data_IF_061388068010
#
_entry.id   IF_061388068010
#
_cell.length_a   1.000
_cell.length_b   1.000
_cell.length_c   1.000
_cell.angle_alpha   90.00
_cell.angle_beta   90.00
_cell.angle_gamma   90.00
#
_symmetry.space_group_name_H-M   'P 1'
#
loop_
_entity.id
_entity.type
_entity.pdbx_description
1 polymer ?
#
# COMPACT_ATOMS: atom_id res chain seq x y z
N UNK A 1 39.04 -30.03 2.02
CA UNK A 1 39.32 -30.60 1.72
C UNK A 1 37.60 -31.50 1.17
N UNK A 2 37.40 -31.21 0.40
CA UNK A 2 36.25 -32.19 0.17
C UNK A 2 36.74 -33.40 -0.45
N UNK A 3 36.12 -34.50 0.52
CA UNK A 3 35.98 -35.65 0.07
C UNK A 3 34.28 -36.02 -1.23
N UNK A 4 35.36 -36.10 -2.30
CA UNK A 4 34.59 -36.58 -3.44
C UNK A 4 34.39 -38.23 -3.37
N UNK A 5 33.00 -38.92 -3.43
CA UNK A 5 33.33 -40.01 -3.24
C UNK A 5 33.79 -40.85 -4.66
N UNK A 6 34.78 -41.61 -4.56
CA UNK A 6 35.39 -42.45 -5.60
C UNK A 6 34.14 -43.65 -6.74
N UNK A 7 33.14 -43.10 -6.44
CA UNK A 7 32.44 -44.09 -6.86
C UNK A 7 31.83 -43.33 -8.11
N UNK A 8 32.40 -44.20 -9.59
CA UNK A 8 32.28 -43.59 -10.65
C UNK A 8 30.91 -44.00 -11.24
N UNK A 9 29.84 -44.67 -10.52
CA UNK A 9 28.47 -44.93 -10.71
C UNK A 9 27.34 -43.48 -11.12
N UNK A 10 26.96 -42.97 -12.37
CA UNK A 10 26.44 -42.55 -12.52
C UNK A 10 25.05 -42.25 -11.41
N UNK A 11 24.24 -43.12 -11.20
CA UNK A 11 23.31 -43.48 -10.32
C UNK A 11 23.60 -43.05 -9.14
N UNK A 12 24.71 -43.46 -8.56
CA UNK A 12 25.19 -43.24 -7.33
C UNK A 12 25.67 -41.44 -7.44
N UNK A 13 25.96 -40.70 -8.48
CA UNK A 13 26.25 -39.69 -8.22
C UNK A 13 24.91 -38.85 -8.56
N UNK A 14 23.76 -39.23 -8.82
CA UNK A 14 22.48 -38.74 -9.05
C UNK A 14 21.57 -39.14 -7.53
N UNK A 15 21.86 -39.90 -7.01
CA UNK A 15 20.79 -40.47 -5.95
C UNK A 15 21.72 -39.18 -4.47
N UNK A 16 23.06 -39.15 -4.47
CA UNK A 16 23.57 -38.84 -3.15
C UNK A 16 24.08 -37.62 -3.97
N UNK A 17 23.50 -36.62 -5.04
CA UNK A 17 23.82 -35.38 -5.00
C UNK A 17 22.61 -34.14 -4.95
N UNK A 18 22.92 -33.22 -4.23
CA UNK A 18 22.11 -32.29 -4.01
C UNK A 18 23.28 -30.85 -4.18
N UNK A 19 22.27 -30.26 -4.78
CA UNK A 19 22.79 -29.42 -5.70
C UNK A 19 21.93 -28.01 -5.11
N UNK A 20 23.18 -27.20 -4.39
CA UNK A 20 23.35 -26.62 -3.61
C UNK A 20 23.77 -25.36 -3.86
N UNK A 21 22.66 -24.48 -4.29
CA UNK A 21 22.96 -23.17 -5.31
C UNK A 21 24.15 -23.57 -6.67
N UNK A 22 25.44 -22.50 -6.69
CA UNK A 22 26.38 -22.99 -7.77
C UNK A 22 27.35 -23.82 -7.28
N UNK A 23 27.21 -24.59 -5.76
CA UNK A 23 27.93 -25.85 -5.64
C UNK A 23 27.47 -26.98 -5.66
N UNK A 24 27.71 -28.18 -5.49
CA UNK A 24 27.43 -29.66 -5.06
C UNK A 24 27.63 -30.00 -4.18
N UNK A 25 26.78 -30.55 -3.24
CA UNK A 25 26.73 -30.93 -1.38
C UNK A 25 26.69 -32.40 -1.90
N UNK A 26 27.23 -33.60 -1.49
CA UNK A 26 27.18 -34.75 -0.84
C UNK A 26 26.25 -35.18 0.22
N UNK A 27 25.37 -35.90 0.18
CA UNK A 27 24.69 -36.36 1.51
C UNK A 27 25.85 -37.48 2.34
N UNK A 28 26.17 -36.98 3.16
CA UNK A 28 26.83 -37.73 3.97
C UNK A 28 26.65 -39.32 4.56
N UNK A 29 26.92 -40.22 4.79
CA UNK A 29 26.61 -41.86 5.29
C UNK A 29 26.22 -40.99 7.53
N UNK A 30 26.90 -40.39 7.50
CA UNK A 30 26.73 -40.11 9.07
C UNK A 30 25.78 -38.89 9.37
N UNK A 31 25.04 -38.42 8.04
CA UNK A 31 23.21 -37.29 8.90
C UNK A 31 22.19 -38.10 8.42
N UNK A 32 21.04 -37.67 9.18
CA UNK A 32 20.38 -38.19 8.53
C UNK A 32 19.55 -37.39 7.08
N UNK A 33 19.26 -38.44 6.38
CA UNK A 33 18.79 -37.91 4.60
C UNK A 33 17.03 -37.23 5.23
N UNK A 34 16.78 -36.25 4.60
CA UNK A 34 15.70 -35.69 4.88
C UNK A 34 14.85 -36.56 4.26
N UNK A 35 13.59 -36.66 4.31
CA UNK A 35 12.12 -36.85 3.46
C UNK A 35 12.59 -36.43 2.24
N UNK A 36 12.63 -34.62 2.28
CA UNK A 36 12.78 -34.35 0.95
C UNK A 36 13.36 -34.47 -0.04
N UNK A 37 14.92 -35.25 0.55
CA UNK A 37 15.88 -35.39 -0.50
C UNK A 37 15.33 -36.60 -0.89
N UNK A 38 14.48 -37.41 -0.64
CA UNK A 38 13.94 -39.21 -1.37
C UNK A 38 13.15 -38.42 -1.97
N UNK A 39 11.52 -37.64 -1.74
CA UNK A 39 10.87 -37.45 -2.90
C UNK A 39 11.81 -36.75 -4.33
N UNK A 40 12.61 -35.65 -3.51
CA UNK A 40 13.35 -35.31 -4.96
C UNK A 40 14.08 -35.78 -5.61
N UNK A 41 14.96 -36.69 -5.06
CA UNK A 41 15.47 -38.05 -6.04
C UNK A 41 14.94 -38.99 -6.98
N UNK A 42 13.52 -39.12 -6.03
CA UNK A 42 12.27 -40.23 -6.64
C UNK A 42 11.72 -38.92 -8.22
N UNK A 43 11.31 -38.42 -7.82
CA UNK A 43 10.91 -37.33 -9.30
C UNK A 43 11.94 -37.48 -10.22
N UNK A 44 13.28 -36.87 -10.02
CA UNK A 44 14.50 -36.48 -10.85
C UNK A 44 14.51 -37.69 -11.51
N UNK A 45 14.89 -39.24 -10.81
CA UNK A 45 15.02 -40.27 -11.14
C UNK A 45 13.79 -41.11 -12.22
N UNK A 46 12.66 -40.72 -11.59
CA UNK A 46 11.70 -40.97 -12.14
C UNK A 46 11.26 -42.04 -11.97
N UNK A 47 11.46 -42.54 -10.41
CA UNK A 47 11.46 -43.96 -10.29
C UNK A 47 10.21 -43.94 -8.67
N UNK A 48 10.10 -44.76 -7.98
CA UNK A 48 9.18 -44.83 -6.81
C UNK A 48 10.10 -44.44 -5.47
N UNK A 49 9.59 -43.51 -4.50
CA UNK A 49 10.22 -43.10 -3.12
C UNK A 49 10.94 -44.69 -2.34
N UNK A 50 10.07 -45.66 -2.27
CA UNK A 50 10.53 -46.75 -1.91
C UNK A 50 11.66 -47.49 -2.79
N UNK A 51 11.99 -47.39 -4.06
CA UNK A 51 12.92 -47.61 -4.28
C UNK A 51 14.08 -46.85 -4.32
N UNK A 52 14.04 -45.01 -4.11
CA UNK A 52 15.32 -44.31 -3.62
C UNK A 52 15.73 -44.39 -2.21
N UNK A 53 14.76 -45.13 -1.32
CA UNK A 53 15.12 -45.65 0.33
C UNK A 53 15.96 -47.18 -0.22
N UNK A 54 15.30 -47.77 -0.86
CA UNK A 54 15.90 -48.84 -0.79
C UNK A 54 17.74 -48.90 -1.01
N UNK A 55 17.68 -48.17 -1.95
CA UNK A 55 19.22 -47.76 -2.79
C UNK A 55 19.97 -46.99 -1.95
N UNK A 56 19.53 -45.90 -0.75
CA UNK A 56 19.90 -45.44 0.03
C UNK A 56 20.56 -46.51 1.11
N UNK A 57 19.49 -46.93 2.05
CA UNK A 57 19.96 -48.00 2.26
C UNK A 57 21.14 -49.05 2.05
N UNK A 58 21.02 -49.43 1.28
CA UNK A 58 22.02 -50.01 0.28
C UNK A 58 23.29 -49.67 0.08
N UNK A 59 23.75 -48.06 -0.09
CA UNK A 59 24.56 -47.63 0.26
C UNK A 59 25.09 -47.37 1.45
N UNK A 60 24.40 -47.45 2.80
CA UNK A 60 24.92 -47.66 3.99
C UNK A 60 23.95 -46.39 4.52
N UNK A 61 23.02 -45.52 4.26
CA UNK A 61 22.70 -44.63 4.86
C UNK A 61 21.74 -45.15 5.97
N UNK A 62 21.56 -45.50 6.97
CA UNK A 62 21.07 -45.74 8.50
C UNK A 62 19.31 -44.91 8.77
N UNK A 63 20.15 -43.96 8.83
CA UNK A 63 18.97 -42.43 9.39
C UNK A 63 18.44 -42.00 7.94
N UNK A 64 17.19 -42.54 7.65
CA UNK A 64 15.83 -42.15 6.51
C UNK A 64 14.67 -41.44 7.38
N UNK A 65 14.48 -39.95 7.34
CA UNK A 65 13.14 -39.65 7.67
C UNK A 65 12.23 -40.14 6.66
N UNK A 66 11.08 -40.54 7.09
CA UNK A 66 9.95 -41.16 6.57
C UNK A 66 8.69 -40.55 7.50
N UNK A 67 7.76 -40.66 6.36
CA UNK A 67 6.43 -40.43 6.83
C UNK A 67 5.66 -41.67 7.90
N UNK A 68 5.10 -41.43 8.70
CA UNK A 68 4.07 -42.60 9.17
C UNK A 68 3.00 -43.27 8.24
N UNK A 69 3.04 -43.00 7.52
CA UNK A 69 1.89 -43.00 6.21
C UNK A 69 3.01 -43.66 5.05
N UNK A 70 1.95 -44.90 4.10
CA UNK A 70 2.81 -45.35 2.94
C UNK A 70 3.31 -43.90 2.02
N UNK A 71 4.63 -44.40 1.52
CA UNK A 71 4.96 -43.51 0.72
C UNK A 71 4.62 -43.55 -1.04
N UNK A 72 4.70 -42.41 -1.47
CA UNK A 72 3.80 -42.33 -2.18
C UNK A 72 4.04 -43.11 -3.81
N UNK A 73 3.41 -43.96 -4.53
CA UNK A 73 3.71 -44.64 -5.01
C UNK A 73 4.64 -43.60 -6.56
N UNK A 74 4.26 -42.57 -6.79
CA UNK A 74 5.11 -41.46 -8.04
C UNK A 74 5.05 -40.23 -7.74
N UNK A 75 6.35 -39.59 -8.20
CA UNK A 75 5.83 -38.30 -7.92
C UNK A 75 6.73 -37.68 -9.11
N UNK A 76 5.85 -36.40 -9.51
CA UNK A 76 6.19 -35.89 -10.65
C UNK A 76 7.24 -35.12 -10.37
N UNK A 77 8.42 -34.70 -11.75
CA UNK A 77 9.21 -33.98 -11.46
C UNK A 77 9.09 -32.22 -10.89
N UNK A 78 7.84 -32.20 -11.50
CA UNK A 78 7.43 -30.84 -10.91
C UNK A 78 7.17 -30.62 -9.62
N UNK A 79 6.39 -31.73 -9.05
CA UNK A 79 5.91 -31.89 -7.83
C UNK A 79 7.28 -32.03 -6.67
N UNK A 80 8.42 -31.88 -7.18
CA UNK A 80 9.62 -32.18 -6.45
C UNK A 80 10.49 -30.41 -6.18
N UNK A 81 9.29 -29.82 -6.42
CA UNK A 81 9.28 -27.97 -6.50
C UNK A 81 8.95 -27.92 -5.24
N UNK A 82 7.71 -28.52 -5.09
CA UNK A 82 7.01 -28.12 -3.53
C UNK A 82 7.51 -28.66 -2.35
N UNK A 83 8.37 -29.45 -2.38
CA UNK A 83 9.34 -29.79 -0.75
C UNK A 83 10.27 -28.97 -0.78
N UNK A 84 10.96 -27.90 -1.38
CA UNK A 84 12.35 -27.15 -1.24
C UNK A 84 11.61 -25.49 -0.45
N UNK A 85 12.29 -25.76 0.94
CA UNK A 85 11.74 -24.38 1.81
C UNK A 85 12.21 -23.41 1.10
N UNK A 86 13.25 -23.31 0.78
CA UNK A 86 13.98 -21.93 0.20
C UNK A 86 14.55 -22.12 -1.29
N UNK A 87 14.26 -21.18 -2.10
CA UNK A 87 15.02 -21.16 -3.50
C UNK A 87 16.34 -20.72 -3.65
N UNK A 88 16.77 -20.35 -2.33
CA UNK A 88 18.48 -20.28 -2.70
C UNK A 88 19.65 -20.98 -1.95
N UNK A 89 18.94 -22.05 -0.37
CA UNK A 89 19.34 -22.91 0.33
C UNK A 89 18.60 -24.38 0.30
N UNK A 90 19.06 -25.40 -0.16
CA UNK A 90 18.55 -26.57 -0.01
C UNK A 90 18.45 -27.00 1.90
N UNK A 91 16.95 -26.26 2.33
CA UNK A 91 16.52 -26.52 3.38
C UNK A 91 15.48 -27.67 2.57
N UNK A 92 14.89 -28.59 3.65
CA UNK A 92 13.98 -29.65 3.25
C UNK A 92 12.78 -28.96 4.50
N UNK A 93 11.63 -29.10 3.82
CA UNK A 93 10.59 -29.41 5.07
C UNK A 93 10.23 -30.47 5.36
N UNK A 94 10.75 -30.36 6.84
CA UNK A 94 10.46 -31.23 7.58
C UNK A 94 9.50 -31.73 8.22
N UNK A 95 9.21 -33.19 8.16
CA UNK A 95 7.65 -33.90 8.65
C UNK A 95 7.21 -33.46 10.28
N UNK A 96 7.91 -33.02 10.74
CA UNK A 96 7.28 -32.67 12.24
C UNK A 96 6.34 -31.55 12.59
N UNK A 97 6.49 -30.66 11.09
CA UNK A 97 5.94 -28.99 11.42
C UNK A 97 5.20 -29.05 10.80
N UNK A 98 3.87 -28.44 10.85
CA UNK A 98 2.79 -27.48 9.88
C UNK A 98 3.40 -27.05 8.93
N UNK A 99 3.11 -27.15 7.61
CA UNK A 99 3.49 -26.26 6.45
C UNK A 99 2.75 -24.98 6.54
N UNK A 100 4.15 -24.38 6.69
CA UNK A 100 3.48 -22.52 6.78
C UNK A 100 2.94 -22.27 5.25
N UNK A 101 1.76 -21.45 5.43
CA UNK A 101 1.25 -20.44 4.66
C UNK A 101 2.05 -19.92 3.14
N UNK A 102 3.26 -19.34 3.85
CA UNK A 102 4.38 -18.95 2.99
C UNK A 102 5.06 -19.98 1.86
N UNK A 103 5.37 -20.97 2.80
CA UNK A 103 5.84 -22.02 1.94
C UNK A 103 4.83 -22.54 0.50
N UNK A 104 3.50 -22.43 0.89
CA UNK A 104 2.34 -23.63 -0.05
C UNK A 104 2.21 -22.24 -1.28
N UNK A 105 2.28 -21.02 -0.77
CA UNK A 105 2.67 -19.86 -1.50
C UNK A 105 3.33 -20.00 -2.20
N UNK A 106 4.80 -19.53 -2.36
CA UNK A 106 6.18 -19.71 -2.27
C UNK A 106 6.03 -21.39 -3.49
N UNK A 107 5.86 -22.34 -3.04
CA UNK A 107 5.36 -23.77 -3.72
C UNK A 107 4.71 -23.75 -5.23
N UNK A 108 3.61 -22.84 -4.96
CA UNK A 108 2.68 -22.73 -5.88
C UNK A 108 3.26 -21.49 -7.14
N UNK A 109 3.73 -20.61 -6.51
CA UNK A 109 4.24 -19.58 -7.76
C UNK A 109 5.29 -19.57 -8.40
N UNK A 110 6.37 -21.13 -8.09
CA UNK A 110 7.19 -21.80 -8.86
C UNK A 110 6.81 -22.70 -9.41
N UNK A 111 5.85 -23.67 -9.41
CA UNK A 111 5.07 -24.55 -10.23
C UNK A 111 4.26 -23.76 -10.84
N UNK A 112 3.52 -22.33 -10.72
CA UNK A 112 2.68 -22.36 -11.63
C UNK A 112 0.86 -22.83 -11.49
N UNK A 113 1.02 -23.47 -10.36
CA UNK A 113 0.03 -23.98 -9.51
C UNK A 113 -0.75 -23.08 -8.13
N UNK A 114 -1.98 -23.91 -8.28
CA UNK A 114 -2.82 -23.14 -7.48
C UNK A 114 -2.83 -23.57 -6.13
N UNK A 115 -2.49 -22.69 -5.01
CA UNK A 115 -2.17 -22.61 -3.70
C UNK A 115 -3.09 -24.32 -3.17
N UNK A 116 -4.15 -24.58 -3.60
CA UNK A 116 -5.51 -25.42 -3.40
C UNK A 116 -3.98 -26.72 -3.95
N UNK A 117 -3.76 -26.76 -5.00
CA UNK A 117 -2.64 -28.09 -5.54
C UNK A 117 -1.57 -28.31 -4.69
N UNK A 118 -1.13 -27.06 -4.43
CA UNK A 118 0.11 -27.47 -3.76
C UNK A 118 0.26 -28.10 -2.16
N UNK A 119 -1.31 -27.31 -1.79
CA UNK A 119 -1.36 -27.97 -0.43
C UNK A 119 -1.86 -29.24 -0.26
N UNK A 120 -3.23 -29.72 -1.16
CA UNK A 120 -3.44 -30.97 -1.60
C UNK A 120 -1.95 -31.95 -1.73
N UNK A 121 -1.46 -31.47 -2.84
CA UNK A 121 0.34 -32.56 -3.58
C UNK A 121 1.26 -32.29 -1.69
N UNK A 122 1.01 -31.60 -0.97
CA UNK A 122 1.60 -32.02 -0.13
C UNK A 122 1.21 -33.04 1.30
N UNK A 123 -0.23 -32.66 1.23
CA UNK A 123 -0.60 -33.51 2.31
C UNK A 123 -0.89 -34.85 1.60
N UNK A 124 -0.56 -35.46 0.49
CA UNK A 124 -0.44 -36.41 -0.36
C UNK A 124 0.73 -37.17 -0.06
N UNK A 125 1.97 -36.10 0.07
CA UNK A 125 3.02 -36.47 0.15
C UNK A 125 3.47 -36.87 1.61
N UNK A 126 2.35 -36.95 2.67
CA UNK A 126 2.63 -36.77 4.26
C UNK A 126 2.62 -35.92 5.15
N UNK A 127 3.32 -34.33 4.21
CA UNK A 127 3.57 -33.28 4.88
C UNK A 127 1.82 -32.72 5.73
N UNK A 128 2.39 -32.45 6.94
CA UNK A 128 1.13 -31.25 7.67
C UNK A 128 0.89 -30.10 7.55
N UNK A 129 -0.24 -30.15 6.59
CA UNK A 129 -0.87 -28.98 6.44
C UNK A 129 -2.32 -28.23 6.73
N UNK A 130 -2.41 -27.59 7.57
CA UNK A 130 -3.30 -27.46 8.15
C UNK A 130 -4.65 -27.33 7.33
N UNK A 131 -5.40 -27.87 8.02
CA UNK A 131 -6.91 -28.33 7.29
C UNK A 131 -8.13 -27.14 7.85
N UNK A 132 -8.10 -25.94 7.32
CA UNK A 132 -8.65 -24.82 8.36
C UNK A 132 -10.06 -24.51 7.14
N UNK A 133 -9.32 -24.32 6.05
CA UNK A 133 -10.58 -23.53 4.79
C UNK A 133 -9.89 -24.07 3.63
N UNK A 134 -10.92 -24.64 2.82
CA UNK A 134 -10.23 -24.59 1.02
C UNK A 134 -9.44 -23.33 0.62
N UNK A 135 -8.56 -23.47 -0.08
CA UNK A 135 -7.40 -22.49 -0.50
C UNK A 135 -7.78 -22.21 -2.18
N UNK A 136 -7.32 -20.67 -2.70
CA UNK A 136 -7.83 -20.81 -3.67
C UNK A 136 -7.35 -21.94 -4.68
N UNK A 137 -7.90 -22.11 -5.81
CA UNK A 137 -8.25 -22.75 -6.89
C UNK A 137 -7.11 -22.13 -8.04
N UNK A 138 -7.25 -20.65 -7.83
CA UNK A 138 -6.74 -20.41 -9.11
C UNK A 138 -5.25 -19.42 -8.69
N UNK A 139 -4.21 -19.94 -9.36
CA UNK A 139 -3.24 -19.35 -9.20
C UNK A 139 -3.02 -17.61 -8.99
N UNK A 140 -2.56 -16.95 -7.85
CA UNK A 140 -1.62 -15.80 -8.38
C UNK A 140 -0.42 -15.75 -7.71
N UNK A 141 0.71 -15.42 -8.19
CA UNK A 141 1.74 -15.29 -7.88
C UNK A 141 2.63 -14.18 -6.36
N UNK A 142 1.12 -13.18 -7.46
CA UNK A 142 1.43 -12.46 -5.76
C UNK A 142 0.73 -12.53 -4.50
N UNK A 143 0.22 -13.30 -4.56
CA UNK A 143 -0.48 -13.89 -2.98
C UNK A 143 0.34 -14.05 -1.95
N UNK A 144 1.52 -14.25 -2.36
CA UNK A 144 2.57 -14.18 -1.46
C UNK A 144 3.67 -12.64 -1.32
N UNK A 145 2.86 -11.80 -1.68
CA UNK A 145 3.11 -10.35 -1.21
C UNK A 145 2.12 -9.83 -0.60
N UNK A 146 0.81 -10.46 -0.79
CA UNK A 146 -0.87 -10.32 0.76
C UNK A 146 0.13 -10.73 1.78
N UNK A 147 0.63 -11.91 2.12
CA UNK A 147 0.57 -12.24 3.35
C UNK A 147 2.23 -11.97 3.87
N UNK A 148 2.91 -10.67 3.65
CA UNK A 148 4.16 -9.57 4.06
C UNK A 148 3.60 -8.82 5.31
N UNK A 149 4.28 -9.20 6.34
CA UNK A 149 4.08 -8.32 7.07
C UNK A 149 4.36 -6.83 6.80
N UNK A 150 5.64 -6.59 6.82
CA UNK A 150 6.47 -5.50 6.16
C UNK A 150 7.50 -5.50 4.80
N UNK A 151 6.96 -3.99 4.34
CA UNK A 151 7.32 -3.53 2.99
C UNK A 151 8.94 -3.67 2.53
N UNK A 152 9.85 -3.29 3.99
CA UNK A 152 10.82 -3.60 4.10
C UNK A 152 12.14 -4.63 5.13
N UNK A 153 11.34 -5.60 5.46
CA UNK A 153 12.31 -5.72 6.75
C UNK A 153 12.33 -7.69 6.86
N UNK A 154 13.00 -8.26 6.56
CA UNK A 154 13.66 -9.80 7.46
C UNK A 154 13.09 -10.53 7.25
N UNK A 155 11.79 -10.76 6.63
CA UNK A 155 10.44 -12.43 6.51
C UNK A 155 9.89 -12.40 7.42
N UNK A 156 9.18 -11.56 7.92
CA UNK A 156 7.87 -12.07 8.75
C UNK A 156 6.40 -12.12 7.92
N UNK A 157 6.29 -13.42 8.05
CA UNK A 157 5.33 -13.55 7.21
C UNK A 157 4.03 -13.76 7.98
N UNK A 158 2.69 -13.62 7.30
CA UNK A 158 1.38 -13.92 7.96
C UNK A 158 1.39 -15.53 7.54
N UNK A 159 0.89 -16.71 8.90
CA UNK A 159 0.24 -17.89 9.09
C UNK A 159 -1.10 -17.86 9.19
N UNK A 160 -1.24 -19.22 8.96
CA UNK A 160 -2.79 -19.77 9.09
C UNK A 160 -3.20 -19.09 10.19
N UNK A 161 -4.72 -18.68 10.06
CA UNK A 161 -5.63 -18.00 10.96
C UNK A 161 -5.16 -16.80 11.71
N UNK A 162 -3.85 -16.23 11.12
CA UNK A 162 -3.25 -14.97 11.83
C UNK A 162 -4.30 -13.91 11.37
N UNK A 163 -5.09 -12.80 12.06
CA UNK A 163 -5.46 -11.87 11.91
C UNK A 163 -5.03 -10.67 11.34
N UNK A 164 -5.30 -9.98 10.33
CA UNK A 164 -5.02 -9.03 9.90
C UNK A 164 -5.55 -7.77 10.01
N UNK A 165 -5.78 -6.55 10.44
CA UNK A 165 -6.29 -5.20 9.86
C UNK A 165 -6.35 -4.50 8.73
N UNK A 166 -7.50 -3.59 8.34
CA UNK A 166 -7.66 -3.33 7.40
C UNK A 166 -6.62 -2.32 7.07
N UNK A 167 -5.95 -2.01 7.21
CA UNK A 167 -4.59 -1.19 6.79
C UNK A 167 -3.63 -1.81 5.74
N UNK A 168 -3.33 -3.13 6.93
CA UNK A 168 -2.59 -4.20 6.16
C UNK A 168 -3.14 -4.62 4.62
N UNK A 169 -4.44 -4.87 4.62
CA UNK A 169 -5.02 -5.11 3.06
C UNK A 169 -5.13 -3.70 2.42
N UNK A 170 -5.12 -2.60 2.71
CA UNK A 170 -5.13 -1.32 1.93
C UNK A 170 -2.98 -0.93 1.53
N UNK A 171 -3.07 -1.02 2.18
CA UNK A 171 -1.14 -1.81 2.04
C UNK A 171 -0.87 -2.60 0.86
N UNK A 172 -0.98 -3.72 0.99
CA UNK A 172 -0.78 -4.63 0.24
C UNK A 172 -1.62 -4.45 -1.07
N UNK A 173 -2.93 -3.85 -1.30
CA UNK A 173 -3.48 -3.56 -2.35
C UNK A 173 -3.15 -2.85 -3.08
N UNK A 174 -2.83 -1.62 -2.23
CA UNK A 174 -1.76 -0.24 -3.24
C UNK A 174 -0.70 -0.70 -3.99
N UNK A 175 0.01 -1.78 -2.91
CA UNK A 175 1.30 -2.29 -3.78
C UNK A 175 1.31 -3.21 -4.87
N UNK A 176 0.01 -4.22 -4.61
CA UNK A 176 -0.35 -4.75 -5.81
C UNK A 176 -0.99 -4.54 -7.56
N UNK A 177 -1.53 -2.89 -7.16
CA UNK A 177 -2.84 -2.43 -7.61
C UNK A 177 -3.94 -2.91 -7.91
N UNK A 178 -3.98 -3.81 -6.93
CA UNK A 178 -5.65 -4.20 -6.36
C UNK A 178 -6.49 -3.22 -6.00
N UNK A 179 -7.70 -3.54 -5.84
CA UNK A 179 -8.43 -2.49 -5.27
C UNK A 179 -8.74 -3.16 -3.77
N UNK A 180 -9.11 -2.64 -3.24
CA UNK A 180 -9.19 -3.41 -1.57
C UNK A 180 -10.17 -4.42 -1.43
N UNK A 181 -10.99 -4.75 -1.65
CA UNK A 181 -12.30 -5.50 -1.75
C UNK A 181 -11.41 -7.43 -2.24
N UNK A 182 -10.67 -6.88 -3.30
CA UNK A 182 -9.85 -7.61 -4.20
C UNK A 182 -8.85 -7.91 -2.84
N UNK A 183 -8.26 -7.98 -2.26
CA UNK A 183 -6.83 -8.36 -1.79
C UNK A 183 -8.18 -8.92 -0.40
N UNK A 184 -8.60 -8.36 0.20
CA UNK A 184 -9.45 -9.01 1.44
C UNK A 184 -10.06 -10.20 1.25
N UNK A 185 -10.48 -9.94 -0.10
CA UNK A 185 -11.07 -11.48 -0.39
C UNK A 185 -9.74 -12.52 -0.39
N UNK A 186 -8.70 -12.33 -1.52
CA UNK A 186 -7.68 -13.18 -1.43
C UNK A 186 -7.36 -13.14 0.06
N UNK A 187 -7.20 -12.77 0.70
CA UNK A 187 -6.30 -12.78 2.14
C UNK A 187 -7.25 -13.83 3.22
N UNK A 188 -9.03 -13.64 3.16
CA UNK A 188 -9.63 -14.28 3.48
C UNK A 188 -9.61 -15.86 2.58
N UNK A 189 -9.21 -16.30 1.62
CA UNK A 189 -9.38 -17.02 0.87
C UNK A 189 -8.18 -18.05 1.13
N UNK A 190 -6.84 -17.29 1.46
CA UNK A 190 -5.87 -17.54 1.86
C UNK A 190 -6.16 -18.25 3.19
N UNK A 191 -6.97 -18.31 4.05
CA UNK A 191 -7.07 -18.45 5.86
C UNK A 191 -7.03 -17.16 6.97
N UNK A 192 -6.35 -16.22 6.07
CA UNK A 192 -6.30 -14.67 6.76
C UNK A 192 -7.61 -14.44 7.40
N UNK A 193 -7.44 -13.69 8.86
CA UNK A 193 -8.86 -13.37 9.49
C UNK A 193 -9.05 -12.29 9.16
N UNK A 194 -10.07 -11.35 8.80
CA UNK A 194 -10.40 -9.73 8.68
C UNK A 194 -11.15 -9.55 10.49
N UNK A 195 -11.04 -8.71 10.92
CA UNK A 195 -12.01 -8.25 11.80
C UNK A 195 -12.80 -7.48 11.68
N UNK A 196 -13.34 -7.38 10.19
CA UNK A 196 -14.14 -6.82 9.82
C UNK A 196 -14.65 -7.27 8.20
N UNK A 197 -15.94 -7.65 7.83
CA UNK A 197 -16.48 -7.91 6.44
C UNK A 197 -16.12 -6.68 5.38
N UNK A 198 -15.37 -7.42 4.35
CA UNK A 198 -15.16 -7.03 3.01
C UNK A 198 -16.15 -6.38 2.49
N UNK A 199 -16.83 -5.63 1.85
CA UNK A 199 -17.88 -4.93 0.80
C UNK A 199 -17.37 -4.50 -0.71
N UNK A 200 -17.90 -4.85 -1.96
CA UNK A 200 -17.66 -3.83 -2.85
C UNK A 200 -17.36 -2.38 -2.85
N UNK A 201 -18.50 -1.62 -1.99
CA UNK A 201 -18.82 -0.61 -1.77
C UNK A 201 -17.64 0.00 -1.59
N UNK A 202 -16.79 -0.59 -0.40
CA UNK A 202 -15.61 0.20 0.09
C UNK A 202 -14.36 0.60 -0.45
N UNK A 203 -14.73 0.19 -2.13
CA UNK A 203 -13.48 0.94 -3.20
C UNK A 203 -14.31 2.18 -3.27
N UNK A 204 -15.46 2.37 -3.64
CA UNK A 204 -15.76 4.07 -3.87
C UNK A 204 -15.58 5.09 -2.38
N UNK A 205 -15.37 4.07 -1.23
CA UNK A 205 -15.42 4.78 0.40
C UNK A 205 -13.66 5.29 0.00
N UNK A 206 -12.78 4.85 -0.07
CA UNK A 206 -11.72 4.36 -0.54
C UNK A 206 -10.66 4.98 -1.10
N UNK A 207 -11.45 5.63 -2.26
CA UNK A 207 -10.68 5.99 -3.68
C UNK A 207 -10.93 7.71 -3.64
N UNK A 208 -9.87 8.06 -3.18
CA UNK A 208 -10.11 9.58 -3.17
C UNK A 208 -9.03 10.59 -3.82
N UNK A 209 -7.97 9.49 -4.13
CA UNK A 209 -6.82 10.32 -4.64
C UNK A 209 -6.70 9.43 -6.07
N UNK A 210 -5.15 10.14 -7.38
CA UNK A 210 -4.94 9.36 -8.26
C UNK A 210 -4.02 8.64 -8.25
N UNK A 211 -4.08 7.63 -9.26
CA UNK A 211 -2.60 6.60 -9.11
C UNK A 211 -2.21 6.15 -7.65
N UNK A 212 -0.85 6.04 -7.92
CA UNK A 212 -0.60 5.04 -6.64
C UNK A 212 -0.70 5.17 -4.91
N UNK A 213 -1.66 6.72 -4.68
CA UNK A 213 -2.23 7.12 -4.11
C UNK A 213 -3.44 7.49 -4.29
N UNK A 214 -4.05 6.39 -4.76
CA UNK A 214 -5.52 6.17 -4.85
C UNK A 214 -6.55 5.76 -4.18
N UNK A 215 -5.54 5.09 -3.19
CA UNK A 215 -6.42 4.20 -2.26
C UNK A 215 -6.24 5.37 -0.12
N UNK A 216 -7.12 5.35 0.21
CA UNK A 216 -6.55 5.30 1.60
C UNK A 216 -5.56 5.07 2.46
N UNK A 217 -5.06 4.88 3.20
CA UNK A 217 -3.64 4.21 3.90
C UNK A 217 -3.52 4.60 5.67
N UNK A 218 -3.09 3.97 6.01
CA UNK A 218 -3.08 3.70 7.61
C UNK A 218 -2.79 5.31 8.72
N UNK A 219 -2.39 6.12 7.61
CA UNK A 219 -2.16 7.51 8.23
C UNK A 219 -2.87 8.47 7.04
N UNK A 220 -3.14 8.46 6.26
CA UNK A 220 -4.15 9.34 5.67
C UNK A 220 -5.75 9.78 6.22
N UNK A 221 -6.07 10.49 6.81
CA UNK A 221 -6.94 10.73 7.07
C UNK A 221 -7.67 11.35 5.50
N UNK A 222 -8.84 10.89 5.51
CA UNK A 222 -10.12 10.78 4.21
C UNK A 222 -10.43 12.36 4.42
N UNK A 223 -10.36 13.12 3.22
CA UNK A 223 -10.91 14.46 3.63
C UNK A 223 -12.81 14.59 3.43
N UNK A 224 -13.36 15.66 4.41
CA UNK A 224 -14.50 15.46 4.42
C UNK A 224 -15.34 16.19 2.84
N UNK A 225 -15.23 16.69 2.22
CA UNK A 225 -15.55 17.33 0.85
C UNK A 225 -15.36 15.71 0.28
N UNK A 226 -14.55 14.44 0.08
CA UNK A 226 -15.30 13.36 -0.32
C UNK A 226 -16.09 12.75 0.08
N UNK A 227 -16.60 13.05 1.03
CA UNK A 227 -16.84 11.81 2.59
C UNK A 227 -18.49 12.22 1.64
N UNK A 228 -18.65 13.26 1.67
CA UNK A 228 -19.63 13.93 1.06
C UNK A 228 -20.21 14.03 -0.34
N UNK A 229 -19.36 13.51 -0.83
CA UNK A 229 -19.55 13.07 -2.77
C UNK A 229 -19.79 11.92 -2.60
N UNK A 230 -19.43 10.91 -1.73
CA UNK A 230 -19.56 9.26 -1.81
C UNK A 230 -20.91 9.37 -1.21
N UNK A 231 -21.45 10.53 -0.27
CA UNK A 231 -22.90 10.40 0.49
C UNK A 231 -23.71 10.85 -0.84
N UNK A 232 -23.46 11.48 -1.69
CA UNK A 232 -24.21 12.26 -2.66
C UNK A 232 -24.76 11.47 -3.83
N UNK A 233 -23.52 10.42 -4.11
CA UNK A 233 -23.62 9.29 -5.64
C UNK A 233 -24.13 8.35 -4.77
N UNK A 234 -24.09 8.19 -3.71
CA UNK A 234 -24.65 6.56 -3.09
C UNK A 234 -25.92 6.43 -2.50
N UNK A 235 -26.35 7.69 -1.82
CA UNK A 235 -27.41 8.22 -1.55
C UNK A 235 -27.32 7.88 0.08
N UNK A 236 -26.28 7.53 0.51
CA UNK A 236 -25.70 6.67 1.87
C UNK A 236 -25.69 8.05 2.91
N UNK A 237 -26.31 7.92 3.79
CA UNK A 237 -26.02 9.05 5.00
C UNK A 237 -24.14 8.99 5.54
N UNK A 238 -24.00 10.37 5.56
CA UNK A 238 -22.58 10.25 6.10
C UNK A 238 -21.63 10.15 7.06
N UNK A 239 -22.91 9.49 7.93
CA UNK A 239 -22.49 9.12 9.40
C UNK A 239 -22.06 7.35 8.83
N UNK A 240 -23.27 7.05 8.34
CA UNK A 240 -22.76 5.70 7.79
C UNK A 240 -21.20 5.51 7.20
N UNK A 241 -20.73 6.17 6.01
CA UNK A 241 -19.21 6.56 5.67
C UNK A 241 -18.37 6.84 6.28
N UNK A 242 -18.67 7.27 7.36
CA UNK A 242 -17.52 7.82 8.25
C UNK A 242 -17.58 6.36 9.35
N UNK A 243 -18.83 5.86 9.78
CA UNK A 243 -18.56 4.80 10.96
C UNK A 243 -18.11 3.51 9.86
N UNK A 244 -18.02 3.41 8.34
CA UNK A 244 -17.36 2.19 7.76
C UNK A 244 -16.49 2.65 7.36
N UNK A 245 -15.33 3.83 7.14
CA UNK A 245 -13.98 4.27 6.99
C UNK A 245 -13.61 4.16 8.65
N UNK A 246 -14.12 3.99 9.76
CA UNK A 246 -13.85 4.21 11.13
C UNK A 246 -13.63 2.29 11.15
N UNK A 247 -14.58 1.79 10.80
CA UNK A 247 -13.99 0.02 10.66
C UNK A 247 -13.04 -0.33 9.76
N UNK A 248 -12.92 0.47 8.67
CA UNK A 248 -11.39 -0.11 7.76
C UNK A 248 -10.46 1.04 8.69
N UNK A 249 -9.89 1.10 9.30
CA UNK A 249 -9.41 1.78 11.04
C UNK A 249 -8.82 3.13 9.84
N UNK A 250 -9.26 3.60 8.58
CA UNK A 250 -8.88 4.94 7.99
C UNK A 250 -10.31 5.99 8.89
N UNK A 251 -9.02 7.39 9.49
CA UNK A 251 -9.37 8.62 9.75
C UNK A 251 -10.55 9.45 8.61
N UNK A 252 -10.99 10.71 9.63
CA UNK A 252 -11.86 11.47 8.57
C UNK A 252 -11.15 12.80 9.30
N UNK A 253 -10.47 13.50 8.18
CA UNK A 253 -9.64 14.98 8.66
C UNK A 253 -10.26 16.27 9.24
N UNK A 254 -11.58 16.54 9.15
CA UNK A 254 -12.72 17.29 9.04
C UNK A 254 -14.05 17.00 9.86
N UNK A 255 -14.76 17.37 10.42
CA UNK A 255 -16.10 17.51 10.55
C UNK A 255 -16.87 17.32 9.36
N UNK A 256 -17.88 16.18 9.02
CA UNK A 256 -18.72 16.12 8.34
C UNK A 256 -20.11 16.56 8.50
N UNK A 257 -20.48 17.05 7.76
CA UNK A 257 -22.03 17.94 8.05
C UNK A 257 -22.97 16.98 7.65
N UNK A 258 -23.99 17.13 8.70
CA UNK A 258 -25.13 15.85 8.19
C UNK A 258 -26.03 16.82 7.41
N UNK A 259 -26.47 17.94 6.76
CA UNK A 259 -26.92 18.54 6.29
C UNK A 259 -25.82 19.60 5.47
N UNK A 260 -25.09 18.81 4.27
CA UNK A 260 -24.58 19.87 3.30
C UNK A 260 -24.93 21.26 2.74
N UNK A 261 -24.36 22.52 2.38
CA UNK A 261 -25.02 23.27 1.65
C UNK A 261 -24.39 23.01 0.01
N UNK A 262 -25.11 23.37 -0.99
CA UNK A 262 -24.73 23.31 -1.88
C UNK A 262 -23.31 23.95 -2.64
N UNK A 263 -23.08 24.96 -1.76
CA UNK A 263 -22.11 25.71 -2.14
C UNK A 263 -20.49 25.09 -1.11
N UNK A 264 -20.59 23.65 -0.37
CA UNK A 264 -19.68 23.28 0.61
C UNK A 264 -18.84 22.13 -0.52
N UNK A 265 -19.44 22.04 -1.39
CA UNK A 265 -18.61 20.97 -2.49
C UNK A 265 -17.89 22.03 -3.57
N UNK A 266 -17.85 23.04 -3.63
CA UNK A 266 -17.69 24.01 -4.18
C UNK A 266 -16.18 24.48 -3.31
N UNK A 267 -16.43 25.18 -2.00
CA UNK A 267 -15.45 25.55 -1.24
C UNK A 267 -14.08 24.39 -0.49
N UNK A 268 -14.74 23.08 -0.65
CA UNK A 268 -13.77 21.95 -0.37
C UNK A 268 -13.18 21.69 -1.60
N UNK A 269 -13.61 21.81 -2.82
CA UNK A 269 -13.11 21.59 -4.37
C UNK A 269 -11.18 22.82 -4.04
N UNK A 270 -10.11 22.11 -4.79
CA UNK A 270 -9.22 22.74 -4.70
C UNK A 270 -9.23 24.01 -5.82
N UNK A 271 -10.26 23.50 -7.16
CA UNK A 271 -10.44 24.40 -8.08
C UNK A 271 -11.96 24.86 -7.85
N UNK A 272 -12.36 24.80 -7.38
CA UNK A 272 -13.98 25.34 -6.61
C UNK A 272 -14.94 25.05 -7.78
N UNK A 273 -14.88 23.91 -8.15
CA UNK A 273 -15.37 23.17 -9.42
C UNK A 273 -16.44 22.17 -8.28
N UNK A 274 -17.05 22.10 -7.49
CA UNK A 274 -17.57 20.87 -6.68
C UNK A 274 -17.25 19.41 -6.93
N UNK A 275 -15.77 19.46 -7.04
CA UNK A 275 -14.92 17.95 -7.40
C UNK A 275 -13.95 18.06 -6.77
N UNK A 276 -13.30 16.88 -6.94
CA UNK A 276 -12.04 16.22 -6.76
C UNK A 276 -11.23 17.30 -7.40
N UNK A 277 -9.67 17.33 -6.71
CA UNK A 277 -9.44 17.04 -5.60
C UNK A 277 -10.03 18.00 -4.30
N UNK A 278 -9.90 17.48 -3.45
CA UNK A 278 -10.71 17.82 -1.52
C UNK A 278 -9.52 18.78 -1.16
N UNK A 279 -9.96 19.70 -0.71
CA UNK A 279 -8.78 20.51 0.32
C UNK A 279 -8.52 19.22 1.33
N UNK A 280 -7.15 19.51 1.47
CA UNK A 280 -6.99 18.63 3.06
C UNK A 280 -6.36 19.64 3.94
N UNK A 281 -7.25 19.38 5.40
CA UNK A 281 -7.03 20.09 6.62
C UNK A 281 -5.54 19.85 7.12
N UNK A 282 -5.16 21.41 7.07
CA UNK A 282 -3.96 21.83 7.10
C UNK A 282 -4.07 22.52 8.27
N UNK A 283 -3.57 21.97 9.32
CA UNK A 283 -3.64 22.48 10.76
C UNK A 283 -2.12 24.06 11.52
N UNK A 284 -1.65 23.84 10.02
CA UNK A 284 -0.31 24.48 10.23
C UNK A 284 -0.18 25.59 9.67
N UNK A 285 -0.77 25.53 8.10
CA UNK A 285 -0.80 26.61 7.67
C UNK A 285 -1.91 27.24 7.30
N UNK A 286 -3.43 26.35 7.72
CA UNK A 286 -4.37 26.75 7.63
C UNK A 286 -4.69 26.83 5.81
N UNK A 287 -6.27 27.35 5.72
CA UNK A 287 -6.67 27.34 4.23
C UNK A 287 -5.44 28.74 3.63
N UNK A 288 -5.47 28.56 2.67
CA UNK A 288 -4.67 30.00 1.78
C UNK A 288 -5.65 31.16 1.61
N UNK A 289 -5.35 32.24 2.25
CA UNK A 289 -6.16 33.33 1.90
C UNK A 289 -6.62 33.66 0.09
N UNK A 290 -5.94 33.23 -0.39
CA UNK A 290 -6.38 33.31 -2.58
C UNK A 290 -7.67 32.14 -2.43
N UNK A 291 -7.38 30.84 -2.03
CA UNK A 291 -8.53 30.13 -1.71
C UNK A 291 -10.08 30.50 -1.44
N UNK A 292 -10.11 31.48 -0.22
CA UNK A 292 -11.22 31.85 0.65
C UNK A 292 -11.63 33.17 -0.72
N UNK A 293 -10.63 33.75 -1.30
CA UNK A 293 -10.96 35.09 -1.75
C UNK A 293 -11.88 34.53 -3.37
N UNK A 294 -11.21 33.70 -4.06
CA UNK A 294 -11.70 32.94 -5.15
C UNK A 294 -13.15 32.62 -5.10
N UNK A 295 -13.29 32.13 -3.61
CA UNK A 295 -14.41 31.25 -3.37
C UNK A 295 -15.58 31.50 -3.18
N UNK A 296 -15.22 33.36 -2.81
CA UNK A 296 -16.08 34.13 -2.51
C UNK A 296 -16.98 34.81 -3.59
N UNK A 297 -16.14 34.94 -4.45
CA UNK A 297 -15.92 35.68 -6.51
C UNK A 297 -17.28 34.23 -6.85
N UNK A 298 -16.96 33.30 -6.77
CA UNK A 298 -17.48 31.60 -7.41
C UNK A 298 -19.03 31.59 -6.66
N UNK A 299 -18.83 31.74 -5.40
CA UNK A 299 -20.34 31.29 -4.72
C UNK A 299 -20.91 32.91 -4.38
N UNK A 300 -20.80 33.94 -4.41
CA UNK A 300 -21.13 35.49 -4.15
C UNK A 300 -21.22 35.55 -3.00
N UNK A 301 -20.81 34.41 -2.02
CA UNK A 301 -20.42 34.84 -0.27
C UNK A 301 -19.50 36.20 -0.30
N UNK A 302 -19.94 36.48 0.83
CA UNK A 302 -18.35 37.85 0.98
C UNK A 302 -17.04 36.82 1.62
N UNK A 303 -16.02 37.05 1.93
CA UNK A 303 -14.89 36.62 2.41
C UNK A 303 -15.22 36.09 3.83
N UNK A 304 -15.72 36.90 4.58
CA UNK A 304 -16.17 36.67 6.08
C UNK A 304 -16.95 35.05 5.83
N UNK A 305 -18.25 35.09 5.72
CA UNK A 305 -18.70 33.98 5.47
C UNK A 305 -18.07 32.27 4.63
N UNK A 306 -17.51 33.49 4.03
CA UNK A 306 -16.68 31.70 2.97
C UNK A 306 -16.11 31.80 4.46
N UNK A 307 -15.23 32.17 5.27
CA UNK A 307 -14.20 31.66 6.38
C UNK A 307 -15.05 31.30 7.34
N UNK A 308 -15.94 31.64 8.01
CA UNK A 308 -16.63 31.07 8.82
C UNK A 308 -17.62 29.52 8.77
N UNK A 309 -18.20 29.33 6.78
CA UNK A 309 -18.34 28.16 6.77
C UNK A 309 -17.07 26.97 6.34
N UNK A 310 -16.24 27.54 6.14
CA UNK A 310 -14.63 26.98 6.10
C UNK A 310 -14.48 26.06 7.20
N UNK A 311 -14.44 26.76 8.50
CA UNK A 311 -13.72 26.96 9.79
C UNK A 311 -14.67 25.95 10.70
N UNK A 312 -16.28 25.81 10.12
CA UNK A 312 -17.23 25.04 10.54
C UNK A 312 -17.06 23.80 9.73
N UNK A 313 -16.00 23.50 8.43
CA UNK A 313 -15.98 22.04 7.82
C UNK A 313 -14.66 22.04 8.63
N UNK A 314 -14.38 22.69 9.32
CA UNK A 314 -12.64 22.36 9.70
C UNK A 314 -11.45 23.02 9.18
N UNK A 315 -11.44 23.73 8.22
CA UNK A 315 -10.55 24.31 7.34
C UNK A 315 -10.75 25.66 7.81
N UNK A 316 -9.65 26.32 8.73
CA UNK A 316 -9.54 27.47 9.64
C UNK A 316 -8.91 28.09 8.62
N UNK A 317 -8.81 29.06 8.23
CA UNK A 317 -7.74 30.48 7.92
C UNK A 317 -6.06 30.15 8.67
N UNK A 318 -4.93 30.75 8.02
CA UNK A 318 -4.31 30.77 9.15
C UNK A 318 -4.33 32.00 9.95
N UNK A 319 -3.44 31.79 11.22
CA UNK A 319 -3.87 32.44 12.80
C UNK A 319 -3.66 33.90 12.52
N UNK A 320 -2.85 34.54 11.26
CA UNK A 320 -1.99 35.77 10.85
C UNK A 320 -3.03 36.31 9.68
N UNK A 321 -3.54 35.63 8.82
CA UNK A 321 -4.56 35.96 7.95
C UNK A 321 -5.57 36.90 7.86
N UNK A 322 -5.53 38.12 7.47
CA UNK A 322 -6.10 39.21 7.62
C UNK A 322 -7.06 39.37 6.41
N UNK A 323 -8.42 38.52 6.95
CA UNK A 323 -9.77 38.40 5.72
C UNK A 323 -10.24 39.95 5.03
N UNK A 324 -10.13 40.46 4.26
CA UNK A 324 -10.96 41.70 3.68
C UNK A 324 -12.35 41.57 3.89
N UNK A 325 -13.05 42.40 3.71
CA UNK A 325 -14.39 42.80 3.88
C UNK A 325 -15.33 42.47 2.55
N UNK A 326 -14.44 42.65 1.21
CA UNK A 326 -14.71 42.11 0.10
C UNK A 326 -13.59 41.55 -0.77
N UNK A 327 -13.62 40.48 -1.37
CA UNK A 327 -13.14 39.98 -2.49
C UNK A 327 -12.82 40.99 -4.00
N UNK A 328 -11.48 41.40 -3.97
CA UNK A 328 -11.06 42.02 -4.92
C UNK A 328 -9.94 40.83 -5.95
N UNK A 329 -10.46 40.80 -6.88
CA UNK A 329 -9.75 40.22 -7.93
C UNK A 329 -8.32 40.44 -8.14
N UNK A 330 -7.65 41.52 -7.84
CA UNK A 330 -6.43 42.20 -7.66
C UNK A 330 -5.59 41.26 -6.56
N UNK A 331 -6.32 40.83 -5.53
CA UNK A 331 -5.54 40.55 -4.68
C UNK A 331 -4.99 39.00 -4.85
N UNK A 332 -6.41 38.61 -5.80
CA UNK A 332 -6.49 36.76 -6.23
C UNK A 332 -5.04 36.76 -7.09
N UNK A 333 -4.58 37.48 -8.06
CA UNK A 333 -3.79 37.72 -8.86
C UNK A 333 -2.17 38.26 -8.12
N UNK A 334 -2.37 39.10 -7.05
CA UNK A 334 -1.08 39.32 -6.37
C UNK A 334 -1.11 38.26 -5.30
N UNK A 335 -2.09 37.07 -5.11
CA UNK A 335 -1.61 35.97 -3.81
C UNK A 335 -1.00 34.88 -4.74
N UNK A 336 -1.34 35.18 -6.08
CA UNK A 336 -1.25 33.92 -7.38
C UNK A 336 0.75 33.93 -7.00
N UNK A 337 1.34 34.98 -6.85
CA UNK A 337 3.01 34.83 -6.62
C UNK A 337 3.44 34.47 -5.66
N UNK A 338 2.41 33.46 -4.29
CA UNK A 338 3.07 34.14 -3.44
C UNK A 338 2.70 32.52 -2.63
N UNK A 339 3.41 31.60 -2.70
CA UNK A 339 3.55 30.35 -3.11
C UNK A 339 4.09 29.93 -1.46
N UNK A 340 4.30 30.86 -0.38
CA UNK A 340 5.06 31.02 0.56
C UNK A 340 3.68 31.11 2.35
N UNK A 341 3.93 30.58 3.05
CA UNK A 341 3.19 30.14 4.40
C UNK A 341 3.73 31.09 5.10
N UNK A 342 2.39 32.02 5.64
CA UNK A 342 2.47 33.25 7.06
C UNK A 342 3.23 33.45 7.46
N UNK A 343 4.15 32.01 7.80
CA UNK A 343 5.13 31.57 8.99
C UNK A 343 6.80 32.39 8.24
N UNK A 344 6.78 32.64 6.51
CA UNK A 344 7.69 32.62 6.06
C UNK A 344 7.30 34.04 5.74
N UNK A 345 8.67 34.66 5.44
CA UNK A 345 8.91 36.22 5.30
C UNK A 345 8.81 35.94 3.68
N UNK A 346 7.58 37.23 3.15
CA UNK A 346 7.46 36.97 1.80
C UNK A 346 8.86 38.03 1.39
N UNK A 347 9.55 37.42 0.05
CA UNK A 347 11.20 37.97 -0.32
C UNK A 347 10.81 38.81 -1.35
N UNK A 348 11.26 39.29 -1.58
CA UNK A 348 11.54 40.87 -2.71
C UNK A 348 11.20 40.62 -3.75
N UNK A 349 11.53 39.14 -4.22
CA UNK A 349 10.93 38.66 -5.91
C UNK A 349 9.46 38.41 -6.05
N UNK A 350 8.98 38.22 -4.49
CA UNK A 350 7.51 37.65 -4.70
C UNK A 350 6.94 38.98 -4.77
N UNK A 351 7.37 40.14 -4.36
CA UNK A 351 6.58 41.46 -4.06
C UNK A 351 6.44 42.16 -5.37
N UNK A 352 8.21 42.05 -6.13
CA UNK A 352 8.75 42.54 -7.97
C UNK A 352 7.83 41.78 -8.59
N UNK A 353 7.28 40.75 -8.42
CA UNK A 353 6.51 39.50 -9.41
C UNK A 353 4.79 40.00 -9.27
N UNK A 354 4.41 40.56 -8.54
CA UNK A 354 2.70 40.92 -7.92
C UNK A 354 2.91 42.25 -8.55
N UNK A 355 3.55 42.98 -8.35
CA UNK A 355 3.88 44.13 -9.03
C UNK A 355 3.76 44.42 -10.48
N UNK A 356 4.69 43.54 -10.84
CA UNK A 356 4.47 43.23 -12.33
C UNK A 356 2.93 43.06 -13.10
N UNK A 357 2.68 41.86 -12.51
CA UNK A 357 1.13 41.20 -12.65
C UNK A 357 -0.14 42.30 -12.69
N UNK A 358 0.06 42.53 -11.42
CA UNK A 358 -1.12 43.91 -10.85
C UNK A 358 -0.96 45.40 -11.69
N UNK A 359 0.16 45.76 -12.46
CA UNK A 359 0.42 46.94 -12.40
C UNK A 359 1.14 47.80 -11.60
N UNK A 360 0.62 47.19 -10.25
CA UNK A 360 0.63 48.25 -8.96
C UNK A 360 2.06 48.26 -8.66
N UNK A 361 2.90 49.43 -7.75
CA UNK A 361 3.99 49.64 -7.64
C UNK A 361 4.58 48.94 -6.67
N UNK A 362 5.57 47.89 -6.20
CA UNK A 362 6.18 47.31 -5.14
C UNK A 362 5.50 47.68 -3.97
N UNK A 363 5.82 49.23 -3.43
CA UNK A 363 4.93 49.86 -2.29
C UNK A 363 3.65 49.45 -2.31
N UNK A 364 2.83 49.93 -2.98
CA UNK A 364 1.13 49.53 -2.90
C UNK A 364 1.31 47.55 -2.46
N UNK A 365 1.83 46.88 -3.66
CA UNK A 365 2.14 45.35 -3.40
C UNK A 365 2.13 45.01 -1.85
N UNK A 366 3.80 45.59 -1.45
CA UNK A 366 3.83 45.36 0.19
C UNK A 366 2.74 45.39 1.16
N UNK A 367 2.27 47.20 1.18
CA UNK A 367 1.45 47.44 2.29
C UNK A 367 0.06 46.81 1.93
N UNK A 368 -0.49 46.19 0.59
CA UNK A 368 -1.57 45.74 0.31
C UNK A 368 -1.18 43.79 1.00
N UNK A 369 -0.22 43.14 0.83
CA UNK A 369 0.56 42.05 1.32
C UNK A 369 0.42 42.04 3.02
N UNK A 370 0.97 43.11 3.61
CA UNK A 370 1.18 43.32 4.64
C UNK A 370 -0.31 43.89 5.39
N UNK A 371 -1.24 44.28 4.85
CA UNK A 371 -2.68 44.57 5.19
C UNK A 371 -4.07 43.02 5.10
N UNK A 372 -3.30 42.02 4.21
CA UNK A 372 -3.66 40.86 4.31
C UNK A 372 -2.52 39.75 5.24
N UNK A 373 -1.81 40.51 6.07
CA UNK A 373 -1.39 39.92 7.02
C UNK A 373 -0.09 38.62 6.88
N UNK A 374 0.52 39.26 5.35
CA UNK A 374 1.66 38.46 5.24
C UNK A 374 2.80 39.34 5.79
N UNK A 375 4.28 38.95 6.32
CA UNK A 375 5.37 39.01 7.00
C UNK A 375 6.53 39.68 5.66
N UNK A 376 6.80 40.98 5.63
CA UNK A 376 7.51 40.85 4.96
C UNK A 376 9.11 41.98 5.60
N UNK A 377 10.38 41.49 5.18
CA UNK A 377 11.55 41.83 5.23
C UNK A 377 11.57 43.36 5.84
N UNK A 378 11.84 43.90 7.17
CA UNK A 378 11.53 45.04 7.36
C UNK A 378 13.07 45.81 7.34
N UNK A 379 13.81 45.15 6.12
CA UNK A 379 15.05 45.73 6.20
C UNK A 379 15.27 46.32 4.19
N UNK A 380 13.97 46.03 3.49
CA UNK A 380 14.04 46.40 2.31
C UNK A 380 12.60 47.54 2.41
N UNK A 381 13.15 48.54 1.47
CA UNK A 381 12.05 49.75 0.70
C UNK A 381 12.03 49.62 -0.56
N UNK A 382 10.66 49.51 -0.45
CA UNK A 382 9.84 49.21 -1.66
C UNK A 382 9.73 50.40 -2.66
N UNK A 383 9.89 50.50 -4.10
CA UNK A 383 9.74 51.69 -4.45
C UNK A 383 8.31 51.81 -4.56
N UNK A 384 7.66 52.77 -4.84
CA UNK A 384 6.77 53.82 -5.34
C UNK A 384 6.30 53.85 -7.23
N UNK A 385 7.62 53.42 -7.50
CA UNK A 385 7.50 53.39 -9.00
C UNK A 385 6.84 52.25 -9.77
N UNK A 386 5.88 52.57 -10.40
CA UNK A 386 5.38 51.27 -11.00
C UNK A 386 6.41 51.15 -12.24
N UNK A 387 6.48 49.78 -12.54
CA UNK A 387 6.97 49.27 -13.80
C UNK A 387 6.11 49.75 -15.17
N UNK A 388 7.32 50.44 -15.56
CA UNK A 388 6.81 50.96 -17.30
C UNK A 388 7.18 49.48 -17.99
N UNK A 389 6.44 48.18 -17.65
CA UNK A 389 6.96 47.19 -18.61
C UNK A 389 5.55 47.26 -19.61
N UNK A 390 6.44 48.13 -21.06
CA UNK A 390 5.64 48.29 -22.10
C UNK A 390 4.75 46.76 -22.56
N UNK A 391 3.01 47.74 -23.11
CA UNK A 391 2.83 46.65 -23.87
C UNK A 391 3.37 46.62 -25.32
N UNK A 392 4.12 45.31 -25.17
CA UNK A 392 4.78 45.26 -26.50
C UNK A 392 3.66 44.00 -27.03
N UNK A 393 3.17 44.24 -28.55
CA UNK A 393 1.78 43.68 -28.71
C UNK A 393 2.33 41.83 -28.72
#
# INVERSE_FOLDING_TARGET
>A
MSSSPESQDPEYLRLTRIPMGRETAWVKPDRQVSYGHVLYAAGTLECAPADVVSRLTALGFADIELPDGPLPLTVDPVDALLIKEEAYNLSWLGLGKPVSLRHVLAAAGRTGRSPAYAARRLTDFGYAVPAGHPLPETPDTRDIVLIRRERGGNGEWLDWGAEVPAHHVLSAAGELGYSPHTAAKRLVGLGIRLPYAPEPGDERILRYGTGHRAWAARYSSVPSGHILDVARETGSPQAAIVARLAELGCGVDAPVPDAPEADDFVLLSHELDGRAPWLPVNRAVGVQLRHILRASLVTGRTPADVTERLAALGHGPHAHAKVPAVADPEDIRLLETVDRSFLDNVHLEHVLRSASLTGRSPADVAARLTGLGYRLPDEVEYPEVRSTAAVAA
#
